data_IF_416603110710
#
_entry.id   IF_416603110710
#
_cell.length_a   1.000
_cell.length_b   1.000
_cell.length_c   1.000
_cell.angle_alpha   90.00
_cell.angle_beta   90.00
_cell.angle_gamma   90.00
#
_symmetry.space_group_name_H-M   'P 1'
#
loop_
_entity.id
_entity.type
_entity.pdbx_description
1 polymer ?
#
# COMPACT_ATOMS: atom_id res chain seq x y z
N UNK A 1 -8.42 -9.01 15.72
CA UNK A 1 -7.98 -8.17 14.44
C UNK A 1 -7.03 -8.79 13.68
N UNK A 2 -6.80 -9.51 13.38
CA UNK A 2 -5.55 -10.15 12.23
C UNK A 2 -4.97 -8.80 11.45
N UNK A 3 -3.65 -8.86 11.52
CA UNK A 3 -2.84 -7.56 10.43
C UNK A 3 -2.52 -7.93 9.40
N UNK A 4 -4.27 -8.04 8.52
CA UNK A 4 -4.26 -8.50 7.41
C UNK A 4 -4.99 -7.57 6.54
N UNK A 5 -5.06 -7.60 5.21
CA UNK A 5 -5.61 -7.08 4.26
C UNK A 5 -6.23 -7.96 3.27
N UNK A 6 -7.47 -7.81 2.47
CA UNK A 6 -7.77 -8.74 1.09
C UNK A 6 -7.44 -8.18 0.18
N UNK A 7 -7.05 -8.46 -0.92
CA UNK A 7 -6.65 -8.63 -1.69
C UNK A 7 -7.42 -7.04 -2.43
N UNK A 8 -6.12 -5.94 -3.07
CA UNK A 8 -7.11 -4.91 -3.26
C UNK A 8 -6.15 -4.15 -4.18
N UNK A 9 -6.54 -2.69 -4.87
CA UNK A 9 -5.70 -1.72 -4.88
C UNK A 9 -6.17 -0.65 -4.47
N UNK A 10 -5.02 0.26 -4.78
CA UNK A 10 -5.11 1.90 -3.61
C UNK A 10 -5.80 2.54 -4.61
N UNK A 11 -7.14 2.64 -5.47
CA UNK A 11 -7.29 3.18 -6.26
C UNK A 11 -7.12 4.39 -6.62
N UNK A 12 -7.35 5.00 -5.26
CA UNK A 12 -7.19 6.42 -4.66
C UNK A 12 -5.88 6.96 -5.17
N UNK A 13 -4.95 6.42 -5.34
CA UNK A 13 -3.35 6.66 -5.19
C UNK A 13 -3.35 7.16 -6.55
N UNK A 14 -1.97 8.11 -6.64
CA UNK A 14 -1.47 8.51 -8.02
C UNK A 14 -1.09 6.81 -8.89
N UNK A 15 -1.61 6.69 -9.84
CA UNK A 15 -1.25 5.73 -10.70
C UNK A 15 0.19 5.56 -11.35
N UNK A 16 0.45 6.72 -11.48
CA UNK A 16 2.02 6.41 -12.14
C UNK A 16 3.24 6.64 -11.35
N UNK A 17 2.44 6.86 -9.58
CA UNK A 17 3.45 6.60 -8.36
C UNK A 17 3.32 5.27 -7.82
N UNK A 18 4.18 5.11 -6.88
CA UNK A 18 4.53 4.28 -6.00
C UNK A 18 4.60 4.60 -4.60
N UNK A 19 4.26 3.70 -4.17
CA UNK A 19 3.75 4.33 -2.03
C UNK A 19 4.97 3.56 -1.71
N UNK A 20 5.60 3.99 -0.89
CA UNK A 20 6.16 3.03 0.46
C UNK A 20 5.97 2.32 1.39
N UNK A 21 6.23 1.34 1.95
CA UNK A 21 5.33 0.77 2.75
C UNK A 21 6.84 0.11 3.88
N UNK A 22 6.31 0.86 5.18
CA UNK A 22 7.61 0.62 6.25
C UNK A 22 6.72 -0.84 7.14
N UNK A 23 7.81 -1.78 7.51
CA UNK A 23 7.20 -2.97 8.30
C UNK A 23 7.56 -2.54 9.31
N UNK A 24 6.96 -2.75 10.76
CA UNK A 24 7.55 -2.97 12.65
C UNK A 24 7.02 -4.30 13.11
N UNK A 25 7.39 -3.84 13.92
CA UNK A 25 6.96 -5.59 14.96
C UNK A 25 7.34 -6.80 15.27
N UNK A 26 7.61 -7.56 16.23
CA UNK A 26 7.88 -8.61 16.20
C UNK A 26 6.73 -9.23 16.28
N UNK A 27 6.85 -10.50 14.77
CA UNK A 27 6.72 -11.24 14.19
C UNK A 27 7.13 -12.33 13.54
N UNK A 28 7.31 -13.62 13.66
CA UNK A 28 7.77 -14.40 12.35
C UNK A 28 7.53 -14.27 11.10
N UNK A 29 8.37 -12.89 10.44
CA UNK A 29 7.94 -12.94 8.47
C UNK A 29 8.42 -14.21 7.88
N UNK A 30 8.79 -15.17 7.90
CA UNK A 30 8.81 -16.75 7.38
C UNK A 30 7.11 -17.03 6.99
N UNK A 31 6.58 -17.07 8.12
CA UNK A 31 5.29 -17.48 8.50
C UNK A 31 3.99 -16.49 8.37
N UNK A 32 4.66 -15.13 8.42
CA UNK A 32 3.21 -14.54 8.21
C UNK A 32 3.49 -12.86 7.66
N UNK A 33 2.77 -12.25 7.41
CA UNK A 33 2.73 -10.72 7.14
C UNK A 33 3.35 -10.82 5.54
N UNK A 34 3.64 -11.68 4.52
CA UNK A 34 4.16 -11.55 3.43
C UNK A 34 2.73 -11.09 2.39
N UNK A 35 3.43 -10.34 1.78
CA UNK A 35 3.25 -9.74 0.50
C UNK A 35 2.91 -10.27 -0.62
N UNK A 36 1.48 -10.30 -0.87
CA UNK A 36 1.15 -11.26 -2.00
C UNK A 36 0.74 -10.12 -3.07
N UNK A 37 1.64 -10.00 -4.49
CA UNK A 37 0.84 -10.08 -5.54
C UNK A 37 0.42 -9.72 -6.47
N UNK A 38 -1.18 -10.04 -6.41
CA UNK A 38 -2.07 -11.19 -7.31
C UNK A 38 -1.77 -11.20 -8.61
N UNK A 39 -1.57 -9.87 -9.34
CA UNK A 39 -1.18 -9.91 -10.55
C UNK A 39 -0.25 -9.92 -11.61
N UNK A 40 0.85 -10.00 -10.37
CA UNK A 40 2.31 -10.24 -10.74
C UNK A 40 2.61 -12.00 -10.51
N UNK A 41 2.01 -12.93 -9.51
CA UNK A 41 2.43 -13.91 -9.38
C UNK A 41 3.11 -13.78 -8.46
N UNK A 42 3.73 -12.92 -7.49
CA UNK A 42 4.56 -12.74 -6.85
C UNK A 42 4.54 -12.73 -5.35
N UNK A 43 5.24 -13.58 -4.32
CA UNK A 43 5.06 -13.49 -3.39
C UNK A 43 6.12 -13.14 -2.41
N UNK A 44 6.21 -11.94 -1.87
CA UNK A 44 7.71 -11.77 -0.80
C UNK A 44 7.22 -11.94 0.34
N UNK A 45 8.24 -12.21 1.30
CA UNK A 45 8.58 -12.06 2.86
C UNK A 45 9.34 -10.76 2.77
N UNK A 46 8.27 -10.11 4.27
CA UNK A 46 8.48 -8.91 4.67
C UNK A 46 8.95 -8.64 5.69
N UNK A 47 9.99 -8.94 6.58
CA UNK A 47 10.77 -8.83 7.47
C UNK A 47 10.32 -7.66 8.09
N UNK A 48 10.28 -7.49 10.00
CA UNK A 48 10.29 -6.10 10.74
C UNK A 48 11.46 -5.41 10.39
N UNK A 49 11.51 -3.87 10.14
CA UNK A 49 12.47 -3.16 9.82
C UNK A 49 12.52 -2.85 8.36
N UNK A 50 11.86 -3.89 7.18
CA UNK A 50 12.56 -3.42 6.05
C UNK A 50 10.87 -2.54 5.24
N UNK A 51 11.32 -2.16 4.15
CA UNK A 51 10.40 -1.02 3.27
C UNK A 51 10.61 -1.68 2.09
N UNK A 52 9.36 -1.26 1.41
CA UNK A 52 8.93 -1.94 0.07
C UNK A 52 8.52 -0.52 -0.95
N UNK A 53 8.92 -0.63 -1.72
CA UNK A 53 7.84 0.47 -3.02
C UNK A 53 7.18 -0.12 -4.13
N UNK A 54 5.89 0.50 -4.45
CA UNK A 54 5.30 -0.42 -4.70
C UNK A 54 4.29 0.49 -5.27
N UNK A 55 3.71 -0.01 -6.54
CA UNK A 55 2.58 0.59 -7.45
C UNK A 55 1.24 0.52 -7.00
N UNK A 56 1.44 0.58 -5.89
CA UNK A 56 -0.10 0.32 -5.34
C UNK A 56 -1.57 0.50 -5.87
N UNK A 57 -1.68 1.39 -7.06
CA UNK A 57 -2.98 1.80 -7.79
C UNK A 57 -3.20 1.27 -8.70
N UNK A 58 -1.56 0.41 -9.29
CA UNK A 58 -2.07 -0.54 -10.26
C UNK A 58 -1.99 -2.21 -10.50
N UNK A 59 -1.45 -2.44 -9.20
CA UNK A 59 -0.95 -3.86 -8.77
C UNK A 59 -2.12 -4.33 -7.98
N UNK A 60 -2.44 -5.45 -8.24
CA UNK A 60 -3.78 -6.40 -7.04
C UNK A 60 -2.99 -6.27 -5.95
N UNK A 61 -2.65 -6.44 -4.69
CA UNK A 61 -2.13 -6.56 -3.63
C UNK A 61 -2.66 -6.85 -2.41
N UNK A 62 -1.88 -7.46 -1.39
CA UNK A 62 -2.77 -7.51 -0.09
C UNK A 62 -1.87 -8.06 1.13
N UNK A 63 -1.61 -8.65 2.28
CA UNK A 63 -0.81 -9.24 2.63
C UNK A 63 -1.70 -10.50 3.59
N UNK A 64 -1.03 -11.49 4.31
CA UNK A 64 -1.14 -12.57 4.80
C UNK A 64 -1.15 -12.35 6.14
N UNK A 65 -1.85 -12.86 7.06
CA UNK A 65 -2.06 -12.59 8.78
C UNK A 65 -0.83 -13.44 9.19
N UNK A 66 -0.43 -12.32 10.10
CA UNK A 66 0.32 -13.24 11.69
C UNK A 66 0.08 -14.07 12.55
N UNK A 67 1.07 -14.37 13.27
CA UNK A 67 0.49 -15.50 14.44
C UNK A 67 -0.53 -14.63 15.48
N UNK A 68 -1.48 -15.36 16.47
CA UNK A 68 -2.35 -15.41 17.15
C UNK A 68 -1.68 -14.23 18.49
N UNK A 69 -0.47 -14.31 18.57
CA UNK A 69 0.41 -13.34 19.84
C UNK A 69 1.94 -12.99 19.22
N UNK A 70 1.31 -12.58 17.71
CA UNK A 70 2.39 -11.73 17.07
C UNK A 70 1.75 -10.29 17.15
N UNK A 71 2.98 -9.34 17.00
CA UNK A 71 2.14 -7.84 16.92
C UNK A 71 2.98 -7.23 15.34
N UNK A 72 2.43 -6.54 14.10
CA UNK A 72 2.89 -6.17 13.42
C UNK A 72 2.25 -4.21 13.61
N UNK A 73 3.13 -3.38 12.70
CA UNK A 73 2.78 -2.22 12.36
C UNK A 73 3.41 -1.94 10.92
N UNK A 74 2.50 -1.38 10.72
CA UNK A 74 2.99 -0.36 9.00
C UNK A 74 2.93 0.82 8.47
N UNK A 75 3.64 1.64 8.06
CA UNK A 75 3.55 2.63 8.11
C UNK A 75 3.18 2.81 6.24
N UNK A 76 2.44 3.47 5.83
CA UNK A 76 2.55 3.90 4.25
C UNK A 76 2.85 5.14 4.06
N UNK A 77 3.58 5.39 2.83
CA UNK A 77 3.38 6.90 2.47
C UNK A 77 2.98 7.07 0.97
N UNK A 78 2.00 7.77 0.58
CA UNK A 78 1.55 7.24 -0.59
C UNK A 78 1.17 8.91 -0.88
N UNK A 79 0.59 9.51 -2.21
CA UNK A 79 0.11 10.68 -2.62
C UNK A 79 -1.24 10.22 -3.70
N UNK A 80 -2.33 10.82 -2.77
CA UNK A 80 -3.32 10.92 -3.43
C UNK A 80 -3.58 11.26 -4.84
N UNK A 81 -4.41 10.75 -6.16
CA UNK A 81 -4.43 10.91 -6.78
C UNK A 81 -5.14 12.63 -7.02
N UNK A 82 -6.19 12.84 -6.10
CA UNK A 82 -6.93 14.52 -5.83
C UNK A 82 -6.43 15.33 -5.40
N UNK A 83 -5.50 15.26 -4.58
CA UNK A 83 -4.38 16.12 -4.58
C UNK A 83 -3.21 16.44 -5.58
N UNK A 84 -2.78 15.69 -6.44
CA UNK A 84 -2.01 15.45 -8.11
C UNK A 84 -3.00 16.69 -8.76
N UNK A 85 -4.62 16.19 -9.38
CA UNK A 85 -6.10 16.57 -9.59
C UNK A 85 -5.36 17.68 -9.71
N UNK A 86 -6.24 18.08 -8.20
CA UNK A 86 -5.79 20.19 -7.61
C UNK A 86 -4.81 20.72 -8.00
N UNK A 87 -3.14 20.30 -7.94
CA UNK A 87 -2.02 20.87 -8.20
C UNK A 87 -2.30 21.02 -10.23
N UNK A 88 -2.13 20.47 -10.75
CA UNK A 88 -2.71 20.18 -12.44
C UNK A 88 -3.90 21.14 -12.79
N UNK A 89 -4.87 21.29 -12.33
CA UNK A 89 -5.60 22.10 -11.97
C UNK A 89 -5.26 23.45 -11.85
N UNK A 90 -4.50 24.28 -11.20
CA UNK A 90 -3.90 25.15 -10.78
C UNK A 90 -4.31 25.72 -9.49
N UNK A 91 -4.53 24.42 -8.40
CA UNK A 91 -4.92 24.86 -7.22
C UNK A 91 -6.43 24.74 -7.20
N UNK A 92 -7.36 24.71 -8.52
CA UNK A 92 -8.47 24.48 -8.64
C UNK A 92 -9.38 23.65 -8.33
N UNK A 93 -10.30 23.34 -7.36
CA UNK A 93 -11.11 22.00 -7.70
C UNK A 93 -11.40 21.87 -9.09
N UNK A 94 -12.11 20.40 -9.31
CA UNK A 94 -12.63 19.68 -10.94
C UNK A 94 -13.73 20.97 -11.02
N UNK A 95 -14.49 21.67 -10.18
CA UNK A 95 -16.14 22.18 -10.97
C UNK A 95 -15.35 23.76 -11.33
N UNK A 96 -14.21 24.34 -10.27
CA UNK A 96 -13.73 25.16 -10.94
C UNK A 96 -12.85 25.61 -12.00
N UNK A 97 -12.47 24.28 -12.21
CA UNK A 97 -11.20 23.92 -13.60
C UNK A 97 -12.17 23.73 -14.89
N UNK A 98 -12.96 22.92 -14.66
CA UNK A 98 -14.40 22.83 -15.49
C UNK A 98 -15.30 24.23 -16.60
N UNK A 99 -15.17 24.89 -15.43
CA UNK A 99 -15.89 26.37 -16.04
C UNK A 99 -15.01 27.02 -16.68
#
# INVERSE_FOLDING_TARGET
MNADTDPHIDFMNGFFLCCSIWNRGCFNYKLGSHIIFYSLSVVVEFPPGAGIIVPSASVIHGNIPIGTDERRHSATFFTAAGILCWYFNNFMNDNEFLD
#
